data_IF_299914105316
#
_entry.id   IF_299914105316
#
_cell.length_a   1.000
_cell.length_b   1.000
_cell.length_c   1.000
_cell.angle_alpha   90.00
_cell.angle_beta   90.00
_cell.angle_gamma   90.00
#
_symmetry.space_group_name_H-M   'P 1'
#
loop_
_entity.id
_entity.type
_entity.pdbx_description
1 polymer ?
#
# COMPACT_ATOMS: atom_id res chain seq x y z
N UNK A 1 -21.49 34.48 23.02
CA UNK A 1 -21.34 33.96 22.82
C UNK A 1 -20.69 33.76 22.59
N UNK A 2 -21.01 33.46 22.65
CA UNK A 2 -20.03 33.15 22.41
C UNK A 2 -19.92 32.10 22.54
N UNK A 3 -20.08 32.04 22.00
CA UNK A 3 -19.43 31.17 21.91
C UNK A 3 -19.11 30.56 21.63
N UNK A 4 -18.91 30.68 21.35
CA UNK A 4 -18.57 30.17 21.18
C UNK A 4 -17.94 29.22 21.24
N UNK A 5 -18.02 29.55 21.05
CA UNK A 5 -17.31 29.36 20.92
C UNK A 5 -17.07 28.72 20.80
N UNK A 6 -16.82 28.05 20.68
CA UNK A 6 -16.44 27.45 21.14
C UNK A 6 -16.70 26.79 20.47
N UNK A 7 -16.18 26.58 20.22
CA UNK A 7 -15.51 26.26 19.98
C UNK A 7 -15.30 25.92 19.89
N UNK A 8 -15.37 26.32 19.41
CA UNK A 8 -14.73 25.63 19.40
C UNK A 8 -14.61 24.94 20.08
N UNK A 9 -14.26 25.32 19.16
CA UNK A 9 -13.51 24.60 19.27
C UNK A 9 -13.62 24.14 18.71
N UNK A 10 -13.61 24.35 19.14
CA UNK A 10 -12.78 23.63 19.33
C UNK A 10 -12.88 23.09 18.92
N UNK A 11 -12.85 22.89 18.07
CA UNK A 11 -12.09 21.87 18.41
C UNK A 11 -11.99 21.56 18.52
N UNK A 12 -12.09 21.97 18.69
CA UNK A 12 -11.18 21.57 18.46
C UNK A 12 -11.35 20.85 19.15
N UNK A 13 -11.11 20.89 19.03
CA UNK A 13 -10.24 20.34 19.38
C UNK A 13 -9.96 19.27 19.90
N UNK A 14 -10.26 19.66 19.69
CA UNK A 14 -9.43 18.99 20.30
C UNK A 14 -9.80 18.28 19.64
N UNK A 15 -9.39 18.11 19.87
CA UNK A 15 -8.98 17.73 19.67
C UNK A 15 -8.41 17.01 20.22
N UNK A 16 -8.36 17.51 20.27
CA UNK A 16 -7.02 16.22 20.14
C UNK A 16 -7.20 16.27 20.16
N UNK A 17 -7.02 15.69 21.01
CA UNK A 17 -6.76 15.06 21.11
C UNK A 17 -7.14 15.01 19.46
N UNK A 18 -5.91 14.95 19.25
CA UNK A 18 -6.43 14.42 18.43
C UNK A 18 -6.38 13.67 17.89
N UNK A 19 -7.56 13.04 17.75
CA UNK A 19 -8.03 11.98 17.49
C UNK A 19 -6.21 11.10 16.23
N UNK A 20 -6.29 10.23 16.50
CA UNK A 20 -5.43 10.03 15.28
C UNK A 20 -6.00 9.60 14.26
N UNK A 21 -5.89 9.53 13.25
CA UNK A 21 -5.91 9.38 11.88
C UNK A 21 -5.86 8.13 11.79
N UNK A 22 -7.45 8.04 11.88
CA UNK A 22 -7.66 6.49 10.84
C UNK A 22 -7.42 6.10 9.79
N UNK A 23 -6.52 6.90 8.81
CA UNK A 23 -5.95 6.62 7.89
C UNK A 23 -4.38 7.28 7.84
N UNK A 24 -3.80 6.16 6.59
CA UNK A 24 -2.48 6.71 6.77
C UNK A 24 -2.11 6.71 4.97
N UNK A 25 -0.78 7.94 4.53
CA UNK A 25 -0.67 7.96 3.63
C UNK A 25 0.07 7.10 2.96
N UNK A 26 -0.11 6.17 1.43
CA UNK A 26 0.61 5.58 1.20
C UNK A 26 1.52 6.14 0.37
N UNK A 27 2.58 5.43 0.00
CA UNK A 27 3.36 6.14 -1.42
C UNK A 27 3.99 4.95 -2.11
N UNK A 28 4.45 4.26 -3.44
CA UNK A 28 4.73 3.58 -3.81
C UNK A 28 5.61 3.87 -5.14
N UNK A 29 5.80 4.09 -5.41
CA UNK A 29 7.20 3.70 -6.64
C UNK A 29 7.60 3.04 -7.07
N UNK A 30 7.58 2.19 -8.73
CA UNK A 30 8.12 0.89 -9.11
C UNK A 30 8.71 0.85 -9.97
N UNK A 31 9.83 0.54 -9.84
CA UNK A 31 11.00 0.90 -11.11
C UNK A 31 11.38 -0.47 -11.69
N UNK A 32 12.07 -0.85 -12.94
CA UNK A 32 12.94 -1.92 -13.37
C UNK A 32 13.80 -1.45 -13.85
N UNK A 33 15.13 -2.35 -14.12
CA UNK A 33 16.21 -2.26 -14.61
C UNK A 33 16.63 -2.97 -15.98
N UNK A 34 17.05 -2.28 -16.58
CA UNK A 34 17.49 -3.25 -18.28
C UNK A 34 18.66 -2.83 -17.93
N UNK A 35 19.11 -3.23 -19.72
CA UNK A 35 20.62 -2.96 -19.89
C UNK A 35 20.89 -1.49 -19.82
N UNK A 36 19.76 -0.57 -20.09
CA UNK A 36 19.66 1.01 -20.22
C UNK A 36 20.35 2.38 -18.84
N UNK A 37 19.65 1.27 -17.77
CA UNK A 37 19.67 1.65 -16.97
C UNK A 37 18.48 1.71 -15.78
N UNK A 38 17.99 2.60 -15.11
CA UNK A 38 16.74 2.33 -14.46
C UNK A 38 15.90 2.71 -14.65
N UNK A 39 14.49 2.23 -14.82
CA UNK A 39 13.43 3.24 -15.39
C UNK A 39 12.12 3.21 -14.35
N UNK A 40 11.65 4.34 -14.42
CA UNK A 40 10.26 4.41 -13.66
C UNK A 40 8.99 3.44 -14.79
N UNK A 41 8.57 2.27 -13.68
CA UNK A 41 7.61 1.41 -14.43
C UNK A 41 5.96 2.40 -14.18
N UNK A 42 5.98 2.49 -15.40
CA UNK A 42 4.26 3.46 -15.02
C UNK A 42 2.86 2.55 -15.53
N UNK A 43 3.32 1.17 -15.67
CA UNK A 43 2.05 0.29 -15.59
C UNK A 43 1.97 -0.68 -14.66
N UNK A 44 3.03 -0.23 -14.02
CA UNK A 44 3.30 -1.65 -12.65
C UNK A 44 1.99 -1.83 -11.78
N UNK A 45 1.71 -2.39 -11.16
CA UNK A 45 0.59 -2.93 -10.56
C UNK A 45 0.32 -2.88 -9.21
N UNK A 46 -0.18 -2.58 -7.90
CA UNK A 46 -0.21 -2.69 -6.74
C UNK A 46 -1.58 -3.23 -5.96
N UNK A 47 -1.12 -4.28 -5.25
CA UNK A 47 -2.70 -5.27 -4.57
C UNK A 47 -2.42 -4.82 -3.14
N UNK A 48 -3.34 -4.54 -2.45
CA UNK A 48 -3.38 -4.08 -0.63
C UNK A 48 -4.26 -4.95 -0.07
N UNK A 49 -3.49 -5.99 1.00
CA UNK A 49 -4.47 -6.99 1.47
C UNK A 49 -4.75 -6.63 2.87
N UNK A 50 -5.49 -6.18 3.65
CA UNK A 50 -5.89 -5.89 4.54
C UNK A 50 -5.60 -7.26 5.93
N UNK A 51 -5.10 -6.96 7.27
CA UNK A 51 -5.46 -8.01 7.99
C UNK A 51 -4.35 -9.58 7.94
N UNK A 52 -3.47 -9.20 6.84
CA UNK A 52 -2.38 -9.83 6.22
C UNK A 52 -0.80 -9.67 6.64
N UNK A 53 -0.19 -10.42 7.48
CA UNK A 53 1.40 -10.15 6.98
C UNK A 53 2.00 -11.00 5.94
N UNK A 54 2.78 -10.70 4.63
CA UNK A 54 3.72 -11.89 4.48
C UNK A 54 4.03 -12.91 5.07
N UNK A 55 4.37 -12.97 6.25
CA UNK A 55 5.11 -14.02 7.03
C UNK A 55 3.41 -15.48 7.17
N UNK A 56 2.87 -14.49 7.49
CA UNK A 56 0.98 -15.68 7.46
C UNK A 56 1.09 -16.65 6.49
N UNK A 57 1.46 -16.02 5.27
CA UNK A 57 1.71 -16.35 4.01
C UNK A 57 2.11 -17.09 3.12
N UNK A 58 3.00 -17.59 4.17
CA UNK A 58 4.76 -17.85 3.42
C UNK A 58 4.43 -18.96 2.28
N UNK A 59 4.74 -19.13 1.38
CA UNK A 59 4.35 -20.34 0.29
C UNK A 59 3.60 -20.26 -0.51
N UNK A 60 2.87 -18.88 -0.66
CA UNK A 60 1.49 -18.67 -1.33
C UNK A 60 1.85 -18.70 -3.31
N UNK A 61 1.19 -19.06 -3.71
CA UNK A 61 1.38 -18.97 -5.07
C UNK A 61 0.51 -17.62 -5.83
N UNK A 62 1.29 -16.94 -6.60
CA UNK A 62 0.45 -15.70 -6.63
C UNK A 62 0.03 -16.20 -8.43
N UNK A 63 -1.41 -15.39 -8.29
CA UNK A 63 -2.51 -15.93 -9.49
C UNK A 63 -2.93 -14.48 -10.29
N UNK A 64 -2.98 -14.45 -11.29
CA UNK A 64 -3.43 -13.04 -12.11
C UNK A 64 -4.33 -12.31 -11.08
N UNK A 65 -4.15 -10.94 -11.22
CA UNK A 65 -4.90 -10.10 -10.92
C UNK A 65 -4.70 -9.79 -9.19
N UNK A 66 -3.71 -9.78 -8.34
CA UNK A 66 -3.47 -10.50 -7.30
C UNK A 66 -3.97 -11.34 -6.23
N UNK A 67 -4.43 -12.27 -6.95
CA UNK A 67 -5.15 -13.02 -6.23
C UNK A 67 -3.77 -14.30 -5.72
N UNK A 68 -3.99 -14.43 -4.29
CA UNK A 68 -3.04 -15.92 -3.73
C UNK A 68 -3.64 -17.05 -3.25
N UNK A 69 -3.02 -18.12 -3.72
CA UNK A 69 -3.44 -19.78 -3.42
C UNK A 69 -2.53 -19.73 -2.18
N UNK A 70 -3.47 -19.94 -1.16
CA UNK A 70 -2.07 -20.44 0.24
C UNK A 70 -3.41 -21.39 0.53
N UNK A 71 -2.40 -22.31 0.53
CA UNK A 71 -3.44 -23.77 1.45
C UNK A 71 -4.21 -24.47 0.62
N UNK A 72 -4.28 -23.72 -0.64
CA UNK A 72 -5.93 -24.58 -1.02
C UNK A 72 -6.91 -23.26 -1.44
N UNK A 73 -6.48 -22.16 -0.66
CA UNK A 73 -7.48 -21.16 -0.28
C UNK A 73 -6.96 -19.92 -1.14
N UNK A 74 -7.91 -19.32 -1.89
CA UNK A 74 -7.57 -17.99 -2.37
C UNK A 74 -7.88 -16.63 -1.36
N UNK A 75 -7.40 -15.80 -2.05
CA UNK A 75 -7.56 -15.02 -0.85
C UNK A 75 -7.13 -13.16 -2.18
N UNK A 76 -8.11 -12.71 -2.14
CA UNK A 76 -8.45 -11.78 -3.08
C UNK A 76 -7.54 -10.15 -2.52
N UNK A 77 -7.12 -8.96 -3.05
CA UNK A 77 -6.92 -8.19 -2.34
C UNK A 77 -7.89 -7.44 -2.32
N UNK A 78 -7.77 -6.26 -0.83
CA UNK A 78 -8.90 -5.57 -0.91
C UNK A 78 -8.63 -4.60 -1.56
N UNK A 79 -7.71 -4.05 -2.47
CA UNK A 79 -7.51 -2.92 -3.18
C UNK A 79 -6.90 -3.47 -4.31
N UNK A 80 -7.25 -2.76 -5.48
CA UNK A 80 -6.14 -2.93 -6.62
C UNK A 80 -6.30 -1.23 -7.38
N UNK A 81 -4.39 -1.28 -7.70
CA UNK A 81 -4.09 -0.09 -7.92
C UNK A 81 -3.12 -0.27 -9.46
N UNK A 82 -2.97 0.69 -10.28
CA UNK A 82 -1.67 0.75 -11.25
C UNK A 82 -1.43 2.27 -11.06
N UNK A 83 -0.18 1.89 -11.39
CA UNK A 83 0.33 3.42 -11.87
C UNK A 83 -0.14 4.02 -13.02
N UNK A 84 -0.77 3.87 -14.08
CA UNK A 84 -1.37 4.30 -14.79
C UNK A 84 -0.70 5.72 -15.46
N UNK A 85 0.46 5.66 -15.71
CA UNK A 85 1.15 6.55 -16.43
C UNK A 85 1.75 7.70 -15.29
N UNK A 86 1.60 7.13 -14.29
CA UNK A 86 2.02 8.55 -12.98
C UNK A 86 3.41 7.72 -12.45
N UNK A 87 4.07 8.18 -12.19
CA UNK A 87 5.63 7.79 -11.28
C UNK A 87 4.58 7.32 -9.75
N UNK A 88 4.43 8.13 -9.29
CA UNK A 88 3.83 7.80 -7.77
C UNK A 88 2.73 7.22 -7.57
N UNK A 89 2.43 6.37 -7.16
CA UNK A 89 0.92 5.95 -6.62
C UNK A 89 0.77 5.84 -5.43
N UNK A 90 -0.22 6.50 -5.28
CA UNK A 90 -0.61 7.08 -3.38
C UNK A 90 -1.85 7.21 -3.08
N UNK A 91 -1.92 6.77 -2.23
CA UNK A 91 -3.40 6.73 -1.59
C UNK A 91 -3.29 6.40 -0.61
N UNK A 92 -4.92 6.72 0.39
CA UNK A 92 -4.84 6.33 1.86
C UNK A 92 -5.17 5.08 2.22
N UNK A 93 -4.71 4.07 3.40
CA UNK A 93 -4.94 3.32 3.74
C UNK A 93 -5.38 3.72 5.38
N UNK A 94 -6.06 2.11 5.79
CA UNK A 94 -6.36 1.88 7.35
C UNK A 94 -5.52 2.20 7.95
N UNK A 95 -5.22 2.68 9.01
CA UNK A 95 -3.90 2.88 9.76
C UNK A 95 -4.52 2.18 11.24
N UNK A 96 -5.49 1.32 11.17
CA UNK A 96 -5.88 0.63 12.06
C UNK A 96 -5.30 -1.06 11.68
N UNK A 97 -5.17 -1.71 10.36
CA UNK A 97 -5.37 -2.80 10.09
C UNK A 97 -3.21 -2.95 9.67
N UNK A 98 -2.76 -4.20 10.05
CA UNK A 98 -2.04 -4.65 9.27
C UNK A 98 -2.34 -4.80 7.86
N UNK A 99 -1.28 -4.21 7.07
CA UNK A 99 -1.32 -5.38 5.85
C UNK A 99 -0.04 -5.41 4.74
N UNK A 100 -0.30 -5.93 3.84
CA UNK A 100 0.37 -6.68 2.80
C UNK A 100 0.33 -6.04 1.72
N UNK A 101 1.46 -5.26 1.01
CA UNK A 101 1.69 -4.56 -0.25
C UNK A 101 2.12 -5.93 -0.87
N UNK A 102 1.60 -6.19 -2.41
CA UNK A 102 2.32 -6.85 -3.55
C UNK A 102 2.56 -5.77 -4.60
N UNK A 103 3.68 -5.78 -5.16
CA UNK A 103 3.48 -4.85 -6.27
C UNK A 103 4.32 -5.97 -7.24
N UNK A 104 3.43 -5.69 -8.71
CA UNK A 104 3.91 -6.30 -10.22
C UNK A 104 4.30 -5.65 -11.05
N UNK A 105 5.11 -5.89 -11.53
CA UNK A 105 6.00 -5.10 -12.60
C UNK A 105 5.74 -5.59 -13.82
N UNK A 106 5.36 -4.40 -14.59
CA UNK A 106 4.67 -4.77 -15.82
C UNK A 106 5.90 -4.96 -16.90
N UNK A 107 7.02 -4.89 -16.44
CA UNK A 107 7.97 -5.05 -17.70
C UNK A 107 8.41 -6.48 -17.35
N UNK A 108 8.69 -6.79 -16.03
CA UNK A 108 9.17 -8.34 -15.83
C UNK A 108 7.80 -9.38 -15.20
N UNK A 109 7.52 -9.99 -16.52
CA UNK A 109 6.10 -10.83 -16.31
C UNK A 109 6.68 -11.95 -15.04
N UNK A 110 5.53 -11.98 -13.97
CA UNK A 110 5.45 -13.10 -13.28
C UNK A 110 6.38 -12.50 -11.85
N UNK A 111 6.92 -11.83 -12.22
CA UNK A 111 7.97 -11.02 -10.52
C UNK A 111 6.69 -10.20 -10.13
N UNK A 112 7.21 -10.50 -8.66
CA UNK A 112 6.29 -9.65 -7.93
C UNK A 112 7.27 -9.47 -6.64
N UNK A 113 7.05 -8.19 -5.89
CA UNK A 113 7.45 -7.79 -4.74
C UNK A 113 6.73 -7.52 -3.68
N UNK A 114 7.32 -8.02 -2.78
CA UNK A 114 6.08 -8.42 -1.31
C UNK A 114 6.65 -7.63 0.12
N UNK A 115 5.61 -6.63 0.65
CA UNK A 115 5.94 -5.71 2.01
C UNK A 115 4.87 -6.54 2.78
N UNK A 116 5.31 -6.01 4.12
CA UNK A 116 4.45 -5.78 5.12
C UNK A 116 4.72 -4.60 5.99
N UNK A 117 3.15 -4.26 6.46
CA UNK A 117 3.46 -2.91 7.62
C UNK A 117 2.39 -3.23 8.31
N UNK A 118 3.21 -2.77 9.55
CA UNK A 118 2.36 -2.87 10.96
C UNK A 118 1.08 -1.83 11.20
N UNK A 119 0.20 -1.97 11.89
CA UNK A 119 -0.82 -1.11 11.91
C UNK A 119 0.08 0.19 12.93
N UNK A 120 -0.07 1.49 12.45
CA UNK A 120 0.46 2.92 13.24
C UNK A 120 1.80 2.85 12.41
N UNK A 121 2.47 2.33 11.37
CA UNK A 121 3.57 2.84 10.37
C UNK A 121 2.33 3.63 9.83
N UNK A 122 3.44 4.91 9.44
CA UNK A 122 3.40 6.15 8.86
C UNK A 122 4.21 6.89 8.65
N UNK A 123 4.71 8.02 7.42
CA UNK A 123 3.53 7.06 6.02
C UNK A 123 4.52 6.15 5.76
N UNK A 124 3.54 5.66 5.10
CA UNK A 124 4.33 4.37 4.00
C UNK A 124 4.94 4.72 2.82
N UNK A 125 6.37 4.30 2.69
CA UNK A 125 6.75 4.84 1.26
C UNK A 125 7.49 3.19 0.75
N UNK A 126 7.51 2.90 -0.17
CA UNK A 126 7.99 1.92 -0.78
C UNK A 126 8.49 1.98 -2.15
N UNK A 127 9.71 1.75 -2.32
CA UNK A 127 10.59 2.15 -3.43
C UNK A 127 10.53 0.57 -4.03
N UNK A 128 10.29 -0.34 -5.12
CA UNK A 128 10.48 -1.58 -5.77
C UNK A 128 10.92 -1.14 -6.85
N UNK A 129 12.09 -1.87 -7.06
CA UNK A 129 13.18 -1.86 -8.54
C UNK A 129 13.41 -3.47 -8.82
N UNK A 130 12.58 -3.50 -9.80
CA UNK A 130 12.97 -5.47 -10.47
C UNK A 130 13.88 -5.28 -11.03
N UNK A 131 14.90 -6.36 -11.02
CA UNK A 131 15.80 -7.02 -12.29
C UNK A 131 17.31 -6.35 -11.89
N UNK A 132 17.20 -6.06 -10.19
CA UNK A 132 18.17 -6.03 -9.85
C UNK A 132 19.21 -7.22 -9.33
#
# INVERSE_FOLDING_TARGET
>A
MALLALLCSCHDEDKGDIPQSDERTADFIVKYKDDFGIHTDYKAKVYIYYGIYSMDIVGFHYLPDGVLDYGGKEITPDIRLSADGKEDITLLLDNAEKITVIVESSYYEGRVGITSYSPGDTPIKGIFTFGE
#
